data_IF_983707132479
#
_entry.id   IF_983707132479
#
_cell.length_a   1.000
_cell.length_b   1.000
_cell.length_c   1.000
_cell.angle_alpha   90.00
_cell.angle_beta   90.00
_cell.angle_gamma   90.00
#
_symmetry.space_group_name_H-M   'P 1'
#
loop_
_entity.id
_entity.type
_entity.pdbx_description
1 polymer ?
#
# COMPACT_ATOMS: atom_id res chain seq x y z
N UNK A 1 10.51 15.96 22.60
CA UNK A 1 12.51 16.10 23.27
C UNK A 1 13.20 14.31 22.93
N UNK A 2 12.19 13.75 23.12
CA UNK A 2 12.58 12.30 23.34
C UNK A 2 13.32 12.06 22.12
N UNK A 3 12.82 12.19 21.27
CA UNK A 3 13.02 12.03 19.43
C UNK A 3 14.21 11.98 19.21
N UNK A 4 14.62 13.48 19.89
CA UNK A 4 15.99 14.39 19.21
C UNK A 4 16.75 13.52 19.95
N UNK A 5 16.95 13.20 20.91
CA UNK A 5 17.92 12.58 21.99
C UNK A 5 18.10 11.25 21.65
N UNK A 6 17.05 10.47 21.26
CA UNK A 6 17.08 9.35 20.86
C UNK A 6 18.07 8.95 19.34
N UNK A 7 18.12 10.04 18.91
CA UNK A 7 18.59 10.13 17.56
C UNK A 7 20.25 10.52 17.40
N UNK A 8 20.68 11.22 18.34
CA UNK A 8 21.65 11.53 18.87
C UNK A 8 22.81 10.33 19.26
N UNK A 9 21.97 9.56 20.40
CA UNK A 9 22.15 8.54 21.08
C UNK A 9 22.49 7.27 20.04
N UNK A 10 21.39 7.24 19.03
CA UNK A 10 21.57 6.26 18.13
C UNK A 10 23.02 6.56 16.73
N UNK A 11 23.21 8.08 17.15
CA UNK A 11 24.46 8.25 16.20
C UNK A 11 25.38 7.92 16.77
N UNK A 12 25.99 8.17 18.47
CA UNK A 12 26.83 7.97 18.66
C UNK A 12 27.20 6.79 18.92
N UNK A 13 25.96 5.51 19.19
CA UNK A 13 25.99 4.01 18.79
C UNK A 13 26.64 3.69 17.27
N UNK A 14 25.99 4.27 16.41
CA UNK A 14 26.49 4.00 15.12
C UNK A 14 28.19 4.29 14.84
N UNK A 15 28.42 5.50 15.33
CA UNK A 15 29.74 5.44 15.38
C UNK A 15 30.85 5.13 16.20
N UNK A 16 30.10 4.65 16.86
CA UNK A 16 31.10 3.74 17.96
C UNK A 16 30.92 2.09 17.10
N UNK A 17 30.34 1.70 16.58
CA UNK A 17 30.56 0.43 15.79
C UNK A 17 30.75 0.81 14.63
N UNK A 18 31.31 1.76 13.85
CA UNK A 18 31.87 2.29 12.60
C UNK A 18 33.43 2.51 12.98
N UNK A 19 34.01 3.00 14.57
CA UNK A 19 35.38 2.59 14.80
C UNK A 19 35.49 1.40 15.25
N UNK A 20 35.25 0.70 15.92
CA UNK A 20 35.42 -0.42 16.24
C UNK A 20 35.55 -1.64 15.32
N UNK A 21 34.47 -1.54 13.88
CA UNK A 21 34.75 -1.92 12.67
C UNK A 21 36.02 -1.39 12.29
N UNK A 22 36.53 -0.40 11.84
CA UNK A 22 37.89 -0.18 11.70
C UNK A 22 38.72 -0.32 12.52
N UNK A 23 38.72 -0.50 13.82
CA UNK A 23 39.95 -1.04 14.72
C UNK A 23 40.30 -2.52 14.37
N UNK A 24 38.81 -2.81 14.06
CA UNK A 24 39.16 -4.65 13.60
C UNK A 24 39.67 -5.23 12.44
N UNK A 25 39.31 -4.14 10.97
CA UNK A 25 40.18 -3.76 9.87
C UNK A 25 41.82 -3.79 10.41
N UNK A 26 41.84 -2.80 10.73
CA UNK A 26 43.49 -2.36 11.39
C UNK A 26 44.27 -3.40 12.23
N UNK A 27 43.29 -4.01 12.95
CA UNK A 27 44.19 -5.11 13.73
C UNK A 27 44.48 -6.42 12.92
N UNK A 28 43.54 -6.97 11.40
CA UNK A 28 43.71 -7.74 11.01
C UNK A 28 44.80 -7.38 9.93
N UNK A 29 44.90 -6.09 9.71
CA UNK A 29 46.08 -5.73 9.01
C UNK A 29 47.17 -5.98 9.40
N UNK A 30 47.43 -5.33 10.79
CA UNK A 30 49.06 -5.23 11.77
C UNK A 30 49.36 -6.53 12.16
N UNK A 31 48.77 -7.28 12.00
CA UNK A 31 48.50 -9.02 12.06
C UNK A 31 49.10 -10.07 11.34
N UNK A 32 48.65 -9.53 9.93
CA UNK A 32 48.53 -9.77 8.86
C UNK A 32 48.26 -11.18 9.37
N UNK A 33 46.81 -11.13 9.11
CA UNK A 33 45.98 -12.35 9.41
C UNK A 33 45.52 -13.03 8.09
N UNK A 34 46.62 -14.22 8.39
CA UNK A 34 46.20 -15.82 7.56
C UNK A 34 45.08 -16.75 8.27
N UNK A 35 44.81 -17.80 7.60
CA UNK A 35 44.05 -18.70 7.94
C UNK A 35 44.92 -19.91 8.63
N UNK A 36 46.06 -19.66 9.03
CA UNK A 36 47.09 -20.49 9.66
C UNK A 36 47.58 -19.44 10.87
N UNK A 37 46.85 -18.33 11.21
CA UNK A 37 47.23 -17.01 12.78
C UNK A 37 47.07 -18.04 13.57
N UNK A 38 47.54 -17.22 14.68
CA UNK A 38 47.03 -18.11 15.72
C UNK A 38 45.27 -17.90 16.30
N UNK A 39 44.57 -18.88 16.91
CA UNK A 39 43.23 -18.99 16.92
C UNK A 39 42.99 -17.42 18.01
N UNK A 40 43.82 -17.10 18.23
CA UNK A 40 43.30 -15.70 19.31
C UNK A 40 43.37 -14.56 18.34
N UNK A 41 44.11 -14.54 17.46
CA UNK A 41 44.08 -13.69 16.74
C UNK A 41 43.22 -13.58 15.45
N UNK A 42 42.50 -14.29 15.16
CA UNK A 42 41.47 -14.18 14.58
C UNK A 42 40.14 -14.53 15.14
N UNK A 43 40.36 -15.17 16.31
CA UNK A 43 38.47 -14.64 17.55
C UNK A 43 39.08 -12.94 17.76
N UNK A 44 39.77 -12.41 18.09
CA UNK A 44 39.90 -10.81 18.29
C UNK A 44 39.34 -10.18 17.14
N UNK A 45 39.79 -10.44 15.60
CA UNK A 45 39.41 -9.81 14.58
C UNK A 45 38.30 -10.00 13.96
N UNK A 46 37.69 -11.25 14.28
CA UNK A 46 35.96 -11.37 13.88
C UNK A 46 35.68 -11.14 14.73
N UNK A 47 35.26 -10.87 16.10
CA UNK A 47 34.74 -10.42 17.22
C UNK A 47 34.81 -9.11 17.28
N UNK A 48 35.61 -8.13 17.02
CA UNK A 48 35.96 -6.69 16.99
C UNK A 48 34.77 -6.42 15.90
N UNK A 49 34.34 -7.17 14.52
CA UNK A 49 33.66 -6.97 13.46
C UNK A 49 32.73 -6.89 13.22
N UNK A 50 32.57 -8.40 14.08
CA UNK A 50 30.85 -8.89 14.40
C UNK A 50 30.10 -7.80 15.41
N UNK A 51 31.04 -7.48 16.61
CA UNK A 51 30.28 -6.46 17.50
C UNK A 51 29.93 -5.26 16.97
N UNK A 52 31.33 -4.98 16.38
CA UNK A 52 31.00 -3.37 15.53
C UNK A 52 29.69 -3.32 14.30
N UNK A 53 29.57 -4.66 13.38
CA UNK A 53 28.50 -4.54 12.23
C UNK A 53 27.38 -4.51 13.37
N UNK A 54 27.22 -5.25 14.82
CA UNK A 54 25.71 -5.63 15.18
C UNK A 54 25.89 -3.81 15.69
N UNK A 55 26.74 -3.24 16.29
CA UNK A 55 26.32 -1.52 16.68
C UNK A 55 26.16 -0.98 15.78
N UNK A 56 26.58 -1.31 14.34
CA UNK A 56 26.22 -0.12 13.30
C UNK A 56 24.40 -0.43 12.82
N UNK A 57 23.93 -1.56 13.06
CA UNK A 57 22.88 -1.93 12.30
C UNK A 57 21.98 -1.29 13.77
N UNK A 58 21.91 -1.56 14.67
CA UNK A 58 21.17 -1.31 16.27
C UNK A 58 21.69 0.86 15.60
N UNK A 59 22.13 1.38 15.69
CA UNK A 59 22.70 2.56 15.33
C UNK A 59 21.76 3.33 14.36
N UNK A 60 21.53 2.13 12.86
CA UNK A 60 20.91 2.91 11.99
C UNK A 60 19.08 2.43 12.49
N UNK A 61 18.74 1.25 13.52
CA UNK A 61 17.57 1.11 13.49
C UNK A 61 17.22 2.43 14.48
N UNK A 62 18.38 2.96 15.29
CA UNK A 62 17.27 4.02 16.66
C UNK A 62 17.50 5.34 15.72
N UNK A 63 17.89 5.10 14.52
CA UNK A 63 18.17 6.44 13.86
C UNK A 63 16.87 7.23 13.50
N UNK A 64 16.56 5.66 12.64
CA UNK A 64 15.38 5.57 12.07
C UNK A 64 13.57 5.86 12.85
N UNK A 65 12.98 6.90 13.09
CA UNK A 65 12.47 7.10 13.81
C UNK A 65 10.54 6.45 13.65
N UNK A 66 10.72 5.66 14.39
CA UNK A 66 9.76 4.37 14.69
C UNK A 66 7.95 5.14 14.45
N UNK A 67 7.80 4.79 13.68
CA UNK A 67 6.24 5.18 14.05
C UNK A 67 5.05 4.49 14.32
N UNK A 68 4.09 5.06 15.45
CA UNK A 68 3.13 4.04 15.68
C UNK A 68 1.92 4.04 14.47
N UNK A 69 1.45 2.68 14.21
CA UNK A 69 0.77 1.91 15.45
C UNK A 69 1.58 0.55 15.80
N UNK A 70 3.12 0.53 15.01
CA UNK A 70 3.49 -0.73 15.64
C UNK A 70 4.73 -0.71 16.40
N UNK A 71 5.08 0.56 16.91
CA UNK A 71 5.54 0.81 17.83
C UNK A 71 6.71 0.13 19.18
N UNK A 72 5.50 -0.32 19.46
CA UNK A 72 5.82 -1.37 20.43
C UNK A 72 6.79 -2.51 19.92
N UNK A 73 5.77 -3.47 19.11
CA UNK A 73 6.59 -4.80 18.10
C UNK A 73 7.62 -4.41 17.55
N UNK A 74 8.04 -3.49 17.19
CA UNK A 74 9.29 -2.83 16.04
C UNK A 74 10.68 -2.35 17.46
N UNK A 75 10.01 -2.30 18.73
CA UNK A 75 11.15 -2.08 19.64
C UNK A 75 11.79 -3.62 20.15
N UNK A 76 10.53 -4.87 20.08
CA UNK A 76 10.80 -5.81 20.64
C UNK A 76 11.86 -6.61 19.02
N UNK A 77 11.36 -6.44 18.04
CA UNK A 77 12.19 -7.09 16.94
C UNK A 77 13.63 -6.86 17.08
N UNK A 78 13.83 -4.95 17.44
CA UNK A 78 15.24 -4.78 17.38
C UNK A 78 16.27 -5.54 18.24
N UNK A 79 15.10 -5.22 19.98
CA UNK A 79 16.02 -5.97 20.94
C UNK A 79 16.44 -6.93 20.67
N UNK A 80 15.58 -7.78 19.87
CA UNK A 80 15.83 -9.18 19.79
C UNK A 80 16.90 -9.67 18.97
N UNK A 81 16.71 -8.91 17.80
CA UNK A 81 17.41 -9.02 16.65
C UNK A 81 18.83 -8.46 17.07
N UNK A 82 18.86 -7.22 17.72
CA UNK A 82 20.58 -7.51 18.87
C UNK A 82 21.01 -8.47 19.34
N UNK A 83 19.95 -9.06 20.28
CA UNK A 83 20.85 -9.99 21.06
C UNK A 83 20.65 -11.50 20.53
N UNK A 84 19.97 -11.79 19.27
CA UNK A 84 20.52 -12.66 18.48
C UNK A 84 21.72 -12.50 17.60
N UNK A 85 22.04 -11.46 17.46
CA UNK A 85 23.33 -10.76 16.56
C UNK A 85 24.33 -11.01 17.77
N UNK A 86 24.39 -10.53 18.74
CA UNK A 86 25.50 -10.67 19.94
C UNK A 86 25.67 -12.25 20.44
N UNK A 87 24.91 -12.93 20.63
CA UNK A 87 24.66 -14.34 20.93
C UNK A 87 25.67 -15.22 19.89
N UNK A 88 25.18 -14.96 18.86
CA UNK A 88 26.22 -15.19 17.71
C UNK A 88 27.35 -15.41 17.36
N UNK A 89 27.94 -13.54 18.09
CA UNK A 89 29.26 -13.66 18.25
C UNK A 89 29.66 -14.51 19.23
N UNK A 90 29.20 -14.40 20.22
CA UNK A 90 29.60 -14.86 22.04
C UNK A 90 29.87 -16.24 21.46
N UNK A 91 28.86 -16.94 20.60
CA UNK A 91 28.76 -18.31 20.55
C UNK A 91 30.22 -19.08 19.27
N UNK A 92 30.63 -17.80 18.46
CA UNK A 92 32.34 -17.88 17.59
C UNK A 92 32.68 -18.30 18.63
N UNK A 93 32.65 -17.01 20.05
CA UNK A 93 34.21 -17.03 20.69
C UNK A 93 34.06 -18.55 21.14
N UNK A 94 33.26 -19.18 21.61
CA UNK A 94 33.39 -20.29 22.61
C UNK A 94 33.50 -21.50 21.62
N UNK A 95 33.23 -21.46 20.23
CA UNK A 95 33.83 -22.31 19.28
C UNK A 95 34.86 -23.05 18.74
N UNK A 96 35.30 -21.19 18.47
CA UNK A 96 36.30 -21.41 17.06
C UNK A 96 37.21 -22.39 17.16
N UNK A 97 37.97 -22.57 18.57
CA UNK A 97 39.06 -23.42 18.97
C UNK A 97 38.62 -24.88 18.94
N UNK A 98 37.67 -25.22 19.78
CA UNK A 98 37.58 -26.92 19.68
C UNK A 98 37.00 -27.60 18.89
N UNK A 99 35.62 -26.46 18.39
CA UNK A 99 34.90 -27.63 17.71
C UNK A 99 34.13 -26.66 16.39
N UNK A 100 35.48 -26.70 15.55
CA UNK A 100 34.63 -26.07 14.06
C UNK A 100 34.51 -26.72 13.10
N UNK A 101 33.54 -27.88 13.48
CA UNK A 101 33.37 -29.08 12.23
C UNK A 101 31.66 -28.61 12.04
N UNK A 102 31.55 -29.18 11.01
CA UNK A 102 29.72 -29.71 11.10
C UNK A 102 29.17 -30.27 11.91
N UNK A 103 28.16 -30.11 12.76
CA UNK A 103 27.27 -28.98 12.41
C UNK A 103 27.18 -27.28 13.23
N UNK A 104 28.18 -27.00 13.87
CA UNK A 104 28.09 -26.03 15.05
C UNK A 104 28.32 -24.73 14.01
N UNK A 105 29.01 -24.57 12.83
CA UNK A 105 29.44 -23.70 11.90
C UNK A 105 28.09 -23.15 11.53
N UNK A 106 27.27 -23.96 11.36
CA UNK A 106 25.95 -23.89 10.53
C UNK A 106 25.22 -23.22 11.83
N UNK A 107 24.67 -23.40 12.52
CA UNK A 107 23.88 -23.33 14.05
C UNK A 107 24.43 -21.44 13.94
N UNK A 108 25.73 -21.57 14.14
CA UNK A 108 26.42 -20.29 14.27
C UNK A 108 26.21 -19.24 12.98
N UNK A 109 26.31 -19.65 12.20
CA UNK A 109 25.85 -18.87 10.87
C UNK A 109 24.36 -18.38 10.93
N UNK A 110 23.66 -19.61 11.51
CA UNK A 110 21.98 -19.10 11.12
C UNK A 110 21.92 -18.07 12.50
N UNK A 111 22.02 -18.41 13.20
CA UNK A 111 21.78 -16.82 14.60
C UNK A 111 22.58 -15.72 14.34
N UNK A 112 24.02 -15.87 13.68
CA UNK A 112 24.05 -14.39 13.48
C UNK A 112 23.12 -13.18 12.29
N UNK A 113 23.15 -14.48 11.27
CA UNK A 113 22.22 -13.97 10.11
C UNK A 113 21.29 -13.63 10.23
N UNK A 114 20.28 -14.32 11.08
CA UNK A 114 18.99 -14.16 11.61
C UNK A 114 18.70 -13.07 12.08
N UNK A 115 19.60 -12.83 13.21
CA UNK A 115 20.21 -11.02 14.15
C UNK A 115 20.53 -10.46 12.56
N UNK A 116 21.07 -10.11 11.75
CA UNK A 116 21.38 -9.60 10.72
C UNK A 116 20.04 -9.32 9.68
N UNK A 117 19.22 -10.16 9.61
CA UNK A 117 18.23 -10.38 9.12
C UNK A 117 16.81 -9.20 9.63
N UNK A 118 17.11 -9.59 10.66
CA UNK A 118 15.80 -9.21 11.25
C UNK A 118 16.26 -7.34 11.60
N UNK A 119 17.55 -7.35 11.97
CA UNK A 119 17.86 -5.60 12.60
C UNK A 119 18.08 -4.91 11.17
N UNK A 120 18.01 -5.55 10.06
CA UNK A 120 18.35 -4.81 8.16
C UNK A 120 17.01 -4.62 8.13
N UNK A 121 16.24 -5.91 7.79
CA UNK A 121 14.63 -5.84 7.96
C UNK A 121 13.54 -4.60 8.33
N UNK A 122 14.01 -4.27 10.02
CA UNK A 122 13.52 -3.78 10.87
C UNK A 122 13.87 -2.51 10.17
N UNK A 123 15.04 -1.84 10.17
CA UNK A 123 15.46 -0.52 9.57
C UNK A 123 14.96 -0.15 8.24
N UNK A 124 14.75 -1.40 7.34
CA UNK A 124 14.57 -1.15 5.98
C UNK A 124 12.97 -0.70 5.69
N UNK A 125 12.12 -1.52 6.77
CA UNK A 125 10.64 -1.62 6.59
C UNK A 125 10.33 -0.08 6.93
N UNK A 126 10.98 0.07 8.16
CA UNK A 126 10.88 1.68 8.86
C UNK A 126 11.03 2.53 7.40
N UNK A 127 12.30 2.58 7.00
CA UNK A 127 12.74 3.66 5.53
C UNK A 127 11.70 3.76 4.63
N UNK A 128 11.19 2.62 4.29
CA UNK A 128 10.21 2.43 3.33
C UNK A 128 8.54 2.75 3.53
N UNK A 129 8.68 2.80 4.61
CA UNK A 129 6.99 3.13 5.22
C UNK A 129 7.47 5.05 5.30
N UNK A 130 8.43 5.14 5.73
CA UNK A 130 8.52 6.84 5.69
C UNK A 130 8.77 7.21 4.36
N UNK A 131 9.24 6.94 3.23
CA UNK A 131 9.37 8.04 2.02
C UNK A 131 7.69 7.42 1.43
N UNK A 132 6.70 6.12 1.77
CA UNK A 132 5.73 6.46 1.46
C UNK A 132 4.45 7.25 1.89
N UNK A 133 5.24 7.42 2.56
CA UNK A 133 4.12 8.57 3.74
C UNK A 133 4.48 10.13 3.26
N UNK A 134 5.86 10.56 2.80
CA UNK A 134 6.11 11.80 2.74
C UNK A 134 5.80 11.88 0.88
N UNK A 135 5.63 11.03 0.20
CA UNK A 135 4.80 10.90 -0.58
C UNK A 135 3.37 11.09 -0.60
N UNK A 136 2.95 10.39 0.08
CA UNK A 136 1.24 10.70 0.66
C UNK A 136 0.75 12.12 1.49
N UNK A 137 1.75 12.56 2.11
CA UNK A 137 1.84 14.13 2.85
C UNK A 137 1.86 15.04 1.34
N UNK A 138 2.74 14.98 0.58
CA UNK A 138 2.86 15.81 -0.30
C UNK A 138 2.14 15.90 -1.84
N UNK A 139 1.29 14.42 -1.63
CA UNK A 139 0.27 14.63 -2.70
C UNK A 139 -1.37 15.06 -1.57
N UNK A 140 -1.49 15.19 -0.30
CA UNK A 140 -2.42 15.83 0.01
C UNK A 140 -2.34 17.62 0.43
N UNK A 141 -0.98 17.54 0.73
CA UNK A 141 -0.99 18.78 0.91
C UNK A 141 -1.01 19.97 -0.51
N UNK A 142 -0.81 19.12 -1.64
CA UNK A 142 -1.13 19.94 -2.81
C UNK A 142 -2.60 19.76 -3.02
N UNK A 143 -3.60 18.63 -2.60
CA UNK A 143 -5.02 18.71 -2.63
C UNK A 143 -6.02 19.97 -1.28
N UNK A 144 -5.03 20.22 -0.28
CA UNK A 144 -5.70 21.04 0.33
C UNK A 144 -5.81 22.13 0.85
N UNK A 145 -4.02 22.64 0.27
CA UNK A 145 -4.05 24.30 -0.04
C UNK A 145 -4.57 25.04 -1.33
N UNK A 146 -5.10 24.37 -2.13
CA UNK A 146 -6.50 25.12 -3.01
C UNK A 146 -7.15 25.26 -2.40
N UNK A 147 -7.15 26.25 -1.11
CA UNK A 147 -9.08 26.63 -1.05
C UNK A 147 -8.90 27.54 -1.86
N UNK A 148 -10.02 26.77 -3.33
CA UNK A 148 -11.16 27.44 -4.05
C UNK A 148 -11.49 28.34 -4.17
N UNK A 149 -11.19 29.93 -3.96
CA UNK A 149 -12.41 30.19 -3.95
C UNK A 149 -13.21 30.38 -5.36
N UNK A 150 -15.09 30.96 -4.85
CA UNK A 150 -15.90 30.86 -5.94
C UNK A 150 -15.73 31.57 -7.47
N UNK A 151 -14.71 32.48 -7.40
CA UNK A 151 -14.52 32.85 -8.53
C UNK A 151 -13.06 32.10 -9.49
N UNK A 152 -12.58 31.48 -8.76
CA UNK A 152 -11.18 30.50 -9.47
C UNK A 152 -11.91 29.56 -10.23
N UNK A 153 -12.82 28.95 -9.62
CA UNK A 153 -13.64 27.63 -10.09
C UNK A 153 -14.63 28.11 -11.40
N UNK A 154 -15.02 29.09 -11.36
CA UNK A 154 -15.78 29.74 -12.05
C UNK A 154 -15.01 30.27 -13.63
N UNK A 155 -13.86 30.65 -13.79
CA UNK A 155 -13.07 30.96 -14.54
C UNK A 155 -12.41 29.26 -15.05
N UNK A 156 -12.20 28.65 -14.13
CA UNK A 156 -11.53 26.99 -14.23
C UNK A 156 -12.63 26.59 -15.28
N UNK A 157 -13.80 26.41 -15.00
CA UNK A 157 -14.74 25.99 -15.61
C UNK A 157 -15.10 26.69 -17.09
N UNK A 158 -15.06 28.12 -17.16
CA UNK A 158 -15.31 28.72 -18.37
C UNK A 158 -14.36 28.53 -19.43
N UNK A 159 -12.95 28.01 -19.04
CA UNK A 159 -12.03 27.71 -19.46
C UNK A 159 -11.85 26.06 -20.02
N UNK A 160 -12.57 25.33 -19.26
CA UNK A 160 -13.13 23.86 -19.53
C UNK A 160 -14.06 23.60 -20.78
N UNK A 161 -15.00 25.00 -20.48
CA UNK A 161 -16.48 25.31 -21.79
C UNK A 161 -15.44 25.54 -23.25
N UNK A 162 -14.81 26.50 -22.78
CA UNK A 162 -14.27 27.24 -24.23
C UNK A 162 -13.26 26.23 -24.94
N UNK A 163 -12.63 25.14 -23.86
CA UNK A 163 -12.00 23.92 -24.69
C UNK A 163 -12.73 22.99 -25.15
N UNK A 164 -13.75 22.83 -24.29
CA UNK A 164 -14.85 22.09 -25.02
C UNK A 164 -15.06 22.20 -26.20
N UNK A 165 -15.85 23.38 -26.42
CA UNK A 165 -16.52 24.08 -27.58
C UNK A 165 -15.22 24.08 -28.30
N UNK A 166 -14.27 24.57 -28.23
CA UNK A 166 -13.00 24.72 -29.38
C UNK A 166 -12.88 23.22 -30.16
N UNK A 167 -12.77 22.00 -29.31
CA UNK A 167 -13.13 20.60 -29.87
C UNK A 167 -13.66 20.27 -30.57
N UNK A 168 -15.10 20.30 -29.98
CA UNK A 168 -16.42 19.60 -30.39
C UNK A 168 -16.67 20.76 -31.95
N UNK A 169 -15.85 21.61 -32.40
CA UNK A 169 -15.67 21.91 -33.84
C UNK A 169 -15.47 20.89 -34.72
N UNK A 170 -14.62 20.01 -34.58
CA UNK A 170 -14.01 19.09 -35.17
C UNK A 170 -15.62 17.85 -35.18
N UNK A 171 -16.23 17.77 -34.74
CA UNK A 171 -17.59 16.71 -34.79
C UNK A 171 -18.82 16.79 -35.93
N UNK A 172 -18.40 18.44 -35.98
CA UNK A 172 -19.54 18.94 -37.18
C UNK A 172 -18.96 19.22 -38.58
N UNK A 173 -17.51 18.21 -38.35
CA UNK A 173 -16.51 17.98 -39.68
C UNK A 173 -17.26 16.57 -40.47
N UNK A 174 -17.57 15.96 -39.24
CA UNK A 174 -18.25 15.16 -39.79
C UNK A 174 -19.03 14.95 -41.52
N UNK A 175 -18.66 15.31 -42.58
CA UNK A 175 -20.00 15.13 -43.78
C UNK A 175 -19.56 14.04 -44.16
N UNK A 176 -20.85 13.62 -43.42
CA UNK A 176 -21.60 11.74 -43.84
C UNK A 176 -22.11 12.28 -44.94
N UNK A 177 -21.16 12.19 -46.09
CA UNK A 177 -21.86 12.04 -47.75
C UNK A 177 -22.65 10.55 -47.50
N UNK A 178 -24.09 10.83 -47.54
CA UNK A 178 -24.93 10.07 -47.77
C UNK A 178 -24.78 9.62 -49.03
N UNK A 179 -24.18 8.90 -49.70
CA UNK A 179 -24.04 8.62 -51.19
C UNK A 179 -25.18 7.80 -51.97
N UNK A 180 -26.06 8.97 -51.68
CA UNK A 180 -27.44 7.95 -53.15
C UNK A 180 -27.27 7.68 -54.26
N UNK A 181 -26.57 6.54 -53.64
CA UNK A 181 -26.57 5.35 -55.16
C UNK A 181 -28.20 5.21 -55.64
N UNK A 182 -28.28 5.80 -56.60
CA UNK A 182 -29.48 4.93 -57.29
C UNK A 182 -29.55 3.95 -58.06
N UNK A 183 -29.86 2.77 -57.42
CA UNK A 183 -29.88 1.29 -57.34
C UNK A 183 -31.29 1.19 -58.00
N UNK A 184 -31.45 0.75 -58.79
CA UNK A 184 -32.52 0.15 -59.17
C UNK A 184 -32.93 -1.30 -58.68
N UNK A 185 -33.88 -1.18 -58.06
CA UNK A 185 -34.45 -2.64 -57.25
C UNK A 185 -34.84 -3.16 -58.41
N UNK A 186 -34.98 -4.60 -58.67
CA UNK A 186 -35.36 -5.51 -59.19
C UNK A 186 -35.96 -6.73 -58.08
N UNK A 187 -37.49 -6.60 -58.23
CA UNK A 187 -38.05 -7.62 -57.27
C UNK A 187 -37.94 -8.56 -57.71
N UNK A 188 -37.19 -9.96 -56.77
CA UNK A 188 -36.80 -10.98 -56.79
C UNK A 188 -38.61 -12.02 -56.77
N UNK A 189 -38.92 -12.57 -57.78
CA UNK A 189 -39.83 -13.29 -57.65
C UNK A 189 -40.05 -14.65 -56.61
N UNK A 190 -40.13 -14.54 -55.43
CA UNK A 190 -39.94 -15.54 -54.60
C UNK A 190 -40.47 -14.69 -53.32
N UNK A 191 -40.87 -13.97 -53.22
CA UNK A 191 -41.87 -13.69 -52.15
C UNK A 191 -43.60 -14.37 -52.07
N UNK A 192 -43.27 -15.51 -51.61
CA UNK A 192 -44.53 -16.38 -51.16
C UNK A 192 -44.70 -16.19 -49.80
N UNK A 193 -46.01 -15.33 -49.36
CA UNK A 193 -46.27 -15.12 -47.90
C UNK A 193 -46.32 -16.08 -47.42
N UNK A 194 -46.16 -16.80 -45.80
CA UNK A 194 -46.18 -17.73 -45.07
C UNK A 194 -46.19 -17.32 -43.57
N UNK A 195 -47.09 -17.51 -43.08
CA UNK A 195 -47.25 -16.81 -42.04
C UNK A 195 -46.56 -18.52 -40.98
N UNK A 196 -45.47 -17.69 -39.88
CA UNK A 196 -44.55 -18.64 -39.76
C UNK A 196 -43.93 -17.86 -38.58
N UNK A 197 -44.84 -18.03 -36.80
CA UNK A 197 -43.88 -17.93 -35.60
C UNK A 197 -43.42 -16.95 -35.38
N UNK A 198 -43.61 -16.50 -34.18
CA UNK A 198 -43.27 -15.46 -33.57
C UNK A 198 -42.30 -15.78 -32.67
N UNK A 199 -41.19 -16.11 -32.98
CA UNK A 199 -40.09 -16.46 -32.18
C UNK A 199 -40.02 -14.82 -31.24
N UNK A 200 -39.99 -15.00 -30.19
CA UNK A 200 -39.53 -14.07 -28.98
C UNK A 200 -38.45 -14.55 -28.59
N UNK A 201 -37.23 -13.99 -28.98
CA UNK A 201 -36.07 -14.10 -28.75
C UNK A 201 -36.02 -13.15 -27.20
N UNK A 202 -35.55 -13.98 -26.30
CA UNK A 202 -35.27 -13.49 -25.10
C UNK A 202 -34.02 -12.45 -24.95
N UNK A 203 -33.81 -11.18 -25.22
CA UNK A 203 -32.39 -10.87 -25.13
C UNK A 203 -32.36 -10.21 -23.31
N UNK A 204 -31.34 -11.35 -22.75
CA UNK A 204 -30.95 -11.37 -21.50
C UNK A 204 -29.92 -10.23 -21.58
N UNK A 205 -30.22 -9.24 -21.48
CA UNK A 205 -29.01 -7.97 -21.44
C UNK A 205 -28.73 -8.12 -20.20
N UNK A 206 -27.11 -8.19 -19.82
CA UNK A 206 -26.57 -8.60 -19.00
C UNK A 206 -26.27 -7.75 -18.22
N UNK A 207 -26.35 -6.20 -18.50
CA UNK A 207 -26.76 -5.06 -17.60
C UNK A 207 -28.63 -5.03 -16.97
N UNK A 208 -29.21 -5.62 -17.20
CA UNK A 208 -30.50 -5.68 -16.69
C UNK A 208 -30.26 -6.35 -14.92
N UNK A 209 -29.25 -7.69 -15.56
CA UNK A 209 -29.19 -8.18 -14.06
C UNK A 209 -28.24 -7.90 -12.84
N UNK A 210 -27.64 -6.75 -13.65
CA UNK A 210 -26.59 -5.88 -13.06
C UNK A 210 -27.62 -5.13 -11.74
N UNK A 211 -28.83 -4.14 -12.84
CA UNK A 211 -29.53 -3.63 -12.02
C UNK A 211 -30.02 -4.01 -11.40
N UNK A 212 -30.68 -5.31 -11.29
CA UNK A 212 -31.49 -6.16 -10.23
C UNK A 212 -30.63 -6.47 -9.37
N UNK A 213 -29.42 -6.78 -9.53
CA UNK A 213 -28.87 -7.02 -8.33
C UNK A 213 -28.04 -5.89 -6.69
N UNK A 214 -28.05 -4.72 -8.06
CA UNK A 214 -27.96 -3.26 -7.01
C UNK A 214 -29.28 -3.36 -6.07
N UNK A 215 -30.16 -4.01 -6.89
CA UNK A 215 -31.78 -3.46 -5.41
C UNK A 215 -31.92 -4.46 -4.49
N UNK A 216 -31.06 -6.11 -4.94
CA UNK A 216 -31.37 -7.16 -3.62
C UNK A 216 -30.12 -6.86 -2.99
N UNK A 217 -28.95 -5.90 -3.22
CA UNK A 217 -27.93 -5.83 -2.10
C UNK A 217 -26.41 -7.03 -1.78
N UNK A 218 -26.45 -7.76 -2.62
CA UNK A 218 -25.44 -8.64 -2.53
C UNK A 218 -24.90 -8.65 -4.14
N UNK A 219 -24.10 -7.86 -3.87
CA UNK A 219 -22.63 -8.31 -5.25
C UNK A 219 -21.39 -8.76 -4.34
N UNK A 220 -21.22 -9.81 -4.63
CA UNK A 220 -19.62 -10.17 -4.81
C UNK A 220 -18.74 -9.49 -5.71
N UNK A 221 -18.56 -8.61 -5.30
CA UNK A 221 -16.77 -8.46 -6.49
C UNK A 221 -15.63 -8.31 -6.00
N UNK A 222 -14.85 -8.99 -6.37
CA UNK A 222 -13.40 -9.17 -5.81
C UNK A 222 -12.86 -7.79 -5.64
N UNK A 223 -13.49 -6.67 -6.05
CA UNK A 223 -12.23 -5.47 -5.54
C UNK A 223 -13.12 -4.79 -4.19
N UNK A 224 -12.03 -5.09 -3.32
CA UNK A 224 -12.55 -4.20 -2.07
C UNK A 224 -13.09 -3.04 -1.79
N UNK A 225 -12.65 -2.22 -2.80
CA UNK A 225 -13.25 -0.86 -2.70
C UNK A 225 -14.86 -0.73 -3.26
N UNK A 226 -14.96 -0.86 -4.11
CA UNK A 226 -16.48 -1.26 -4.79
C UNK A 226 -17.19 -2.36 -3.80
N UNK A 227 -16.83 -3.02 -2.69
CA UNK A 227 -17.76 -3.37 -1.96
C UNK A 227 -17.70 -2.37 -0.54
N UNK A 228 -16.98 -1.94 -0.37
CA UNK A 228 -17.25 -0.84 0.43
C UNK A 228 -18.27 0.43 0.02
N UNK A 229 -17.87 0.92 -1.52
CA UNK A 229 -19.01 2.14 -1.41
C UNK A 229 -20.05 1.49 -1.91
N UNK A 230 -20.39 -0.07 -2.41
CA UNK A 230 -21.80 -0.60 -2.61
C UNK A 230 -22.48 -0.60 -1.03
N UNK A 231 -21.47 -1.10 0.36
CA UNK A 231 -22.11 -1.24 1.31
C UNK A 231 -23.03 0.03 1.68
N UNK A 232 -21.98 1.31 2.02
CA UNK A 232 -22.29 2.55 1.98
C UNK A 232 -23.40 2.94 1.99
N UNK A 233 -23.64 2.61 -0.07
CA UNK A 233 -24.85 3.45 -0.72
C UNK A 233 -26.09 2.39 -0.41
N UNK A 234 -25.85 0.90 -0.25
CA UNK A 234 -26.63 0.29 0.39
C UNK A 234 -27.41 0.45 1.79
N UNK A 235 -26.73 1.21 2.65
CA UNK A 235 -26.70 1.58 4.27
C UNK A 235 -27.50 2.73 4.26
N UNK A 236 -27.04 3.94 3.27
CA UNK A 236 -27.79 5.17 2.96
C UNK A 236 -29.21 4.95 2.57
N UNK A 237 -29.49 3.88 1.44
CA UNK A 237 -30.68 3.98 0.92
C UNK A 237 -31.55 3.11 1.80
N UNK A 238 -31.20 2.41 2.73
CA UNK A 238 -32.05 1.62 3.84
C UNK A 238 -32.32 2.76 4.65
N UNK A 239 -31.55 3.63 5.34
CA UNK A 239 -31.76 4.98 6.05
C UNK A 239 -32.63 5.84 5.22
N UNK A 240 -32.74 6.61 4.05
CA UNK A 240 -33.71 6.93 3.35
C UNK A 240 -34.92 6.24 3.23
N UNK A 241 -34.82 5.07 2.91
CA UNK A 241 -36.97 4.06 2.85
C UNK A 241 -36.98 3.99 4.63
N UNK A 242 -36.44 3.65 5.18
CA UNK A 242 -37.09 3.94 6.71
C UNK A 242 -37.40 5.40 7.07
N UNK A 243 -36.70 6.76 6.73
CA UNK A 243 -37.28 7.52 6.90
C UNK A 243 -38.30 8.50 6.14
N UNK A 244 -38.82 8.07 5.41
CA UNK A 244 -39.61 7.92 3.89
C UNK A 244 -41.15 7.25 4.85
N UNK A 245 -40.81 6.02 5.73
CA UNK A 245 -41.69 5.29 6.09
C UNK A 245 -42.26 5.78 7.08
N UNK A 246 -41.47 6.52 8.06
CA UNK A 246 -41.73 7.23 9.19
C UNK A 246 -42.40 8.94 8.77
N UNK A 247 -42.26 9.35 7.58
CA UNK A 247 -42.91 10.45 7.17
C UNK A 247 -44.23 10.25 7.16
N UNK A 248 -44.48 9.02 5.91
CA UNK A 248 -45.60 8.51 5.84
C UNK A 248 -46.45 8.03 6.86
N UNK A 249 -46.13 7.50 7.73
CA UNK A 249 -47.01 6.71 9.17
C UNK A 249 -47.25 8.16 9.93
N UNK A 250 -46.24 9.53 10.10
CA UNK A 250 -46.86 10.40 10.72
C UNK A 250 -47.63 11.28 9.83
N UNK A 251 -48.07 11.63 8.80
CA UNK A 251 -48.92 12.48 8.00
C UNK A 251 -49.84 11.27 7.66
N UNK A 252 -50.23 10.27 8.01
CA UNK A 252 -51.40 9.40 8.09
C UNK A 252 -52.08 9.47 9.39
N UNK A 253 -51.12 9.94 10.71
CA UNK A 253 -52.10 10.27 12.15
C UNK A 253 -52.33 11.75 11.95
N UNK A 254 -51.17 11.99 11.41
CA UNK A 254 -52.28 13.71 11.51
C UNK A 254 -53.58 13.97 11.21
N UNK A 255 -53.99 12.84 9.84
CA UNK A 255 -54.91 13.15 9.05
C UNK A 255 -56.12 12.32 9.57
N UNK A 256 -56.09 11.16 10.52
CA UNK A 256 -56.82 10.66 11.17
C UNK A 256 -57.26 11.57 12.41
N UNK A 257 -56.23 12.03 13.19
CA UNK A 257 -56.54 12.82 14.14
C UNK A 257 -57.48 14.20 14.05
N UNK A 258 -57.01 15.01 12.64
CA UNK A 258 -57.65 15.78 12.01
C UNK A 258 -59.90 15.57 11.49
N UNK A 259 -59.69 14.30 11.80
CA UNK A 259 -61.16 13.52 11.08
C UNK A 259 -61.90 13.41 12.43
N UNK A 260 -61.80 13.56 13.69
CA UNK A 260 -61.49 13.48 15.24
C UNK A 260 -62.42 14.47 16.25
N UNK A 261 -62.25 15.80 15.53
CA UNK A 261 -62.86 17.05 16.21
C UNK A 261 -64.33 17.46 15.16
#
# INVERSE_FOLDING_TARGET
MESKLRYYFGSMVFLSGLILSIAGIGFGIFVNLMWTSDPLEIITTYSLLGIGLCFILLGINLMIRQRRPYGFYSNWIMVLGFVLSISGVIYFITIFENNWIYPYVTYLSFLYASGICLLSGNAFGNAVLKVIEENSTNFGEKASSKQYNVEDIEKEVEKTLSQAYSNNSNFSAFNLDVKDDKSDFRLSKTFTESQQEKIEIQDSILEAKGLQNTLTGKVNTNDYALDITSKMLSETMKKNSENQNKKFINKFKNKFNSKRK
#
